data_IF_701851862532
#
_entry.id   IF_701851862532
#
_cell.length_a   1.000
_cell.length_b   1.000
_cell.length_c   1.000
_cell.angle_alpha   90.00
_cell.angle_beta   90.00
_cell.angle_gamma   90.00
#
_symmetry.space_group_name_H-M   'P 1'
#
loop_
_entity.id
_entity.type
_entity.pdbx_description
1 polymer ?
#
# COMPACT_ATOMS: atom_id res chain seq x y z
N UNK A 1 -16.92 -4.10 -5.72
CA UNK A 1 -15.43 -3.74 -6.31
C UNK A 1 -14.74 -2.91 -6.14
N UNK A 2 -15.45 -1.20 -6.23
CA UNK A 2 -15.58 -0.02 -5.78
C UNK A 2 -15.56 0.10 -4.38
N UNK A 3 -15.28 -0.10 -3.79
CA UNK A 3 -15.34 0.14 -1.93
C UNK A 3 -13.67 -0.37 -1.66
N UNK A 4 -12.97 0.65 -0.52
CA UNK A 4 -12.01 0.67 -0.23
C UNK A 4 -11.94 -0.84 0.76
N UNK A 5 -11.00 -1.49 0.05
CA UNK A 5 -10.36 -3.01 0.67
C UNK A 5 -9.24 -2.19 2.04
N UNK A 6 -9.02 -3.28 2.89
CA UNK A 6 -7.96 -3.14 3.62
C UNK A 6 -6.59 -3.30 3.15
N UNK A 7 -6.37 -4.27 2.00
CA UNK A 7 -5.16 -4.27 1.09
C UNK A 7 -4.51 -2.73 0.87
N UNK A 8 -5.59 -1.99 0.98
CA UNK A 8 -5.16 -0.84 0.03
C UNK A 8 -4.32 -0.24 0.65
N UNK A 9 -4.15 -0.29 1.98
CA UNK A 9 -3.81 0.30 3.29
C UNK A 9 -2.26 0.62 2.72
N UNK A 10 -1.35 1.92 2.93
CA UNK A 10 -0.38 1.83 2.06
C UNK A 10 0.12 1.75 0.92
N UNK A 11 -1.02 1.71 0.25
CA UNK A 11 -0.70 0.92 -1.29
C UNK A 11 -1.41 1.67 -2.40
N UNK A 12 -2.47 1.97 -1.97
CA UNK A 12 -3.59 2.38 -2.84
C UNK A 12 -4.01 3.83 -1.97
N UNK A 13 -4.00 5.03 -2.43
CA UNK A 13 -4.49 6.63 -1.93
C UNK A 13 -5.95 6.13 -2.11
N UNK A 14 -6.68 5.89 -0.82
CA UNK A 14 -8.50 5.98 -0.84
C UNK A 14 -8.92 7.75 -0.93
N UNK A 15 -8.19 8.73 -0.85
CA UNK A 15 -9.02 9.71 -1.74
C UNK A 15 -8.93 10.08 -3.28
N UNK A 16 -7.83 10.11 -3.74
CA UNK A 16 -7.22 10.36 -5.00
C UNK A 16 -7.99 9.55 -5.76
N UNK A 17 -9.16 9.53 -5.72
CA UNK A 17 -9.88 9.00 -7.01
C UNK A 17 -11.15 10.13 -7.89
N UNK A 18 -11.37 9.64 -9.07
CA UNK A 18 -12.25 10.23 -9.89
C UNK A 18 -13.93 10.02 -9.16
N UNK A 19 -14.43 11.47 -8.93
CA UNK A 19 -15.65 11.36 -8.90
C UNK A 19 -16.82 10.97 -9.92
N UNK A 20 -18.22 10.17 -9.17
CA UNK A 20 -18.84 10.67 -10.37
C UNK A 20 -18.90 9.34 -10.56
N UNK A 21 -19.70 8.81 -12.02
CA UNK A 21 -19.74 7.16 -12.15
C UNK A 21 -18.19 6.44 -11.97
N UNK A 22 -17.37 6.90 -12.37
CA UNK A 22 -16.04 6.32 -12.11
C UNK A 22 -15.61 6.13 -10.63
N UNK A 23 -16.07 6.62 -10.01
CA UNK A 23 -15.48 6.34 -8.19
C UNK A 23 -14.87 5.13 -8.12
N UNK A 24 -13.60 4.76 -7.64
CA UNK A 24 -13.57 3.96 -7.31
C UNK A 24 -13.02 2.58 -8.31
N UNK A 25 -13.05 3.54 -9.60
CA UNK A 25 -12.27 2.44 -10.96
C UNK A 25 -11.06 3.00 -11.32
N UNK A 26 -11.25 4.39 -11.37
CA UNK A 26 -9.42 5.13 -11.14
C UNK A 26 -8.80 5.19 -10.02
N UNK A 27 -8.10 4.95 -9.65
CA UNK A 27 -7.19 5.13 -8.05
C UNK A 27 -5.88 5.30 -8.49
N UNK A 28 -5.00 6.18 -7.52
CA UNK A 28 -3.50 6.47 -6.96
C UNK A 28 -2.97 5.66 -6.31
N UNK A 29 -1.72 5.70 -6.97
CA UNK A 29 -0.87 5.03 -6.22
C UNK A 29 -0.62 5.86 -4.52
N UNK A 30 -0.31 4.96 -3.36
CA UNK A 30 0.01 5.95 -2.34
C UNK A 30 1.51 6.38 -2.50
N UNK A 31 2.22 7.51 -1.48
CA UNK A 31 3.27 8.01 -1.68
C UNK A 31 4.44 7.12 -1.28
N UNK A 32 4.86 5.94 -1.23
CA UNK A 32 5.70 5.14 -0.97
C UNK A 32 5.26 3.98 -1.28
N UNK A 33 4.48 3.45 -2.22
CA UNK A 33 4.20 2.70 -2.83
C UNK A 33 5.02 2.18 -4.13
N UNK A 34 5.82 0.99 -3.99
CA UNK A 34 6.73 0.08 -4.83
C UNK A 34 5.79 -1.15 -5.54
N UNK A 35 6.57 -1.48 -6.77
CA UNK A 35 6.04 -2.33 -7.55
C UNK A 35 7.42 -3.50 -7.33
N UNK A 36 7.38 -4.80 -7.06
CA UNK A 36 8.40 -5.72 -7.48
C UNK A 36 7.91 -6.34 -8.40
N UNK A 37 9.11 -7.16 -8.34
CA UNK A 37 9.16 -8.24 -9.74
C UNK A 37 8.35 -8.50 -10.52
N UNK A 38 7.49 -9.13 -9.71
CA UNK A 38 5.92 -9.93 -9.78
C UNK A 38 5.28 -9.25 -10.12
N UNK A 39 4.72 -7.85 -10.01
CA UNK A 39 3.87 -7.02 -10.46
C UNK A 39 2.96 -6.57 -9.17
N UNK A 40 3.03 -7.24 -8.33
CA UNK A 40 2.75 -6.75 -6.93
C UNK A 40 3.08 -5.29 -6.32
N UNK A 41 1.68 -4.64 -5.30
CA UNK A 41 2.10 -3.57 -4.66
C UNK A 41 2.57 -3.82 -3.29
N UNK A 42 3.71 -3.35 -3.35
CA UNK A 42 4.36 -3.16 -1.91
C UNK A 42 4.46 -2.20 -1.24
N UNK A 43 4.45 -1.91 0.20
CA UNK A 43 4.01 -0.56 0.82
C UNK A 43 5.56 -0.87 1.71
N UNK A 44 5.98 -0.06 2.13
CA UNK A 44 7.97 0.21 3.22
C UNK A 44 6.79 0.31 4.47
N UNK A 45 7.18 -1.17 5.35
CA UNK A 45 6.89 -1.09 6.71
C UNK A 45 8.60 -1.21 7.20
N UNK A 46 8.13 -0.73 8.95
CA UNK A 46 9.58 -0.44 10.11
C UNK A 46 9.34 -1.89 10.95
N UNK A 47 10.30 -2.58 11.08
CA UNK A 47 10.50 -3.42 11.56
C UNK A 47 10.27 -3.38 13.55
N UNK A 48 9.73 -3.95 14.09
CA UNK A 48 9.49 -3.76 15.30
C UNK A 48 9.98 -4.91 16.10
N UNK A 49 11.23 -4.61 16.86
CA UNK A 49 11.63 -5.45 18.14
C UNK A 49 11.75 -4.99 19.23
N UNK A 50 10.91 -6.17 20.36
CA UNK A 50 11.28 -5.44 21.92
C UNK A 50 10.30 -4.11 22.14
N UNK A 51 9.72 -3.86 21.20
CA UNK A 51 9.41 -2.22 21.62
C UNK A 51 9.96 -1.12 20.83
N UNK A 52 10.88 -1.50 19.91
CA UNK A 52 12.06 -0.41 19.50
C UNK A 52 12.24 -0.37 17.77
N UNK A 53 11.75 0.37 17.37
CA UNK A 53 11.78 0.42 15.91
C UNK A 53 13.30 0.25 15.24
N UNK A 54 13.74 -0.71 14.54
CA UNK A 54 14.89 -0.91 13.36
C UNK A 54 15.21 -0.05 12.98
N UNK A 55 16.30 0.48 13.01
CA UNK A 55 16.50 1.79 11.81
C UNK A 55 17.36 1.02 10.74
N UNK A 56 17.20 -0.32 10.74
CA UNK A 56 18.40 -1.00 9.76
C UNK A 56 18.28 -1.05 8.36
N UNK A 57 16.83 -0.26 8.26
CA UNK A 57 16.02 0.04 6.77
C UNK A 57 14.65 -0.14 6.60
N UNK A 58 14.12 0.09 5.85
CA UNK A 58 12.86 -0.04 5.66
C UNK A 58 12.53 -1.49 4.78
N UNK A 59 11.44 -2.54 4.96
CA UNK A 59 11.15 -3.57 4.69
C UNK A 59 10.24 -3.38 3.85
N UNK A 60 9.70 -3.56 2.51
CA UNK A 60 8.75 -4.00 1.66
C UNK A 60 7.90 -5.39 1.92
N UNK A 61 6.48 -4.89 1.83
CA UNK A 61 5.71 -6.16 2.20
C UNK A 61 4.52 -6.18 1.30
N UNK A 62 4.23 -7.20 0.62
CA UNK A 62 3.01 -7.20 -0.76
C UNK A 62 2.07 -7.83 0.09
N UNK A 63 1.21 -8.23 -0.54
CA UNK A 63 -0.42 -8.58 -0.04
C UNK A 63 0.22 -10.30 0.30
N UNK A 64 1.17 -11.01 -0.47
CA UNK A 64 1.55 -12.59 -0.10
C UNK A 64 1.90 -12.53 1.05
N UNK A 65 2.50 -12.20 1.67
CA UNK A 65 3.49 -11.71 2.77
C UNK A 65 2.76 -11.25 3.73
N UNK A 66 1.62 -10.72 4.27
CA UNK A 66 0.98 -10.38 4.89
C UNK A 66 0.34 -11.87 5.75
#
# INVERSE_FOLDING_TARGET
MREINISYFGRICPIETTEGKNAGLILSLAKETRINDEGFLETPVHEVFKNKIKKKGLFFISYEQE
#
